data_IF_623618454835
#
_entry.id   IF_623618454835
#
_cell.length_a   1.000
_cell.length_b   1.000
_cell.length_c   1.000
_cell.angle_alpha   90.00
_cell.angle_beta   90.00
_cell.angle_gamma   90.00
#
_symmetry.space_group_name_H-M   'P 1'
#
loop_
_entity.id
_entity.type
_entity.pdbx_description
1 polymer ?
#
# COMPACT_ATOMS: atom_id res chain seq x y z
N UNK A 1 -3.74 -12.87 -32.07
CA UNK A 1 -2.04 -13.58 -32.11
C UNK A 1 -1.53 -12.77 -30.80
N UNK A 2 -1.10 -11.63 -30.37
CA UNK A 2 -0.69 -11.12 -29.28
C UNK A 2 -0.70 -11.89 -28.01
N UNK A 3 -2.33 -12.58 -27.96
CA UNK A 3 -3.12 -12.44 -26.07
C UNK A 3 -1.92 -14.05 -25.94
N UNK A 4 -1.76 -15.00 -26.65
CA UNK A 4 -1.12 -16.12 -26.01
C UNK A 4 0.74 -15.91 -26.07
N UNK A 5 1.20 -14.48 -26.48
CA UNK A 5 2.42 -14.59 -26.08
C UNK A 5 2.52 -14.97 -24.95
N UNK A 6 3.91 -15.21 -24.03
CA UNK A 6 4.38 -15.94 -23.22
C UNK A 6 4.45 -14.36 -22.37
N UNK A 7 5.17 -13.57 -23.29
CA UNK A 7 5.35 -11.69 -22.22
C UNK A 7 4.08 -11.45 -22.24
N UNK A 8 3.06 -11.92 -22.64
CA UNK A 8 1.89 -10.84 -22.40
C UNK A 8 1.49 -11.69 -21.22
N UNK A 9 1.16 -12.95 -21.58
CA UNK A 9 0.45 -13.54 -19.95
C UNK A 9 1.49 -13.62 -18.35
N UNK A 10 2.72 -13.46 -19.08
CA UNK A 10 3.73 -12.96 -17.51
C UNK A 10 4.13 -12.06 -17.27
N UNK A 11 3.22 -10.59 -17.94
CA UNK A 11 3.71 -9.14 -17.47
C UNK A 11 1.79 -9.34 -16.94
N UNK A 12 0.62 -9.80 -17.63
CA UNK A 12 -0.23 -10.02 -16.59
C UNK A 12 -0.43 -10.15 -15.54
N UNK A 13 0.49 -11.97 -14.87
CA UNK A 13 0.57 -12.33 -14.02
C UNK A 13 1.57 -11.47 -12.67
N UNK A 14 2.56 -10.77 -13.12
CA UNK A 14 3.48 -10.42 -12.79
C UNK A 14 3.08 -8.98 -12.21
N UNK A 15 2.07 -8.10 -12.61
CA UNK A 15 1.01 -6.95 -12.52
C UNK A 15 0.13 -7.70 -11.13
N UNK A 16 -0.93 -8.70 -11.21
CA UNK A 16 -1.67 -8.93 -10.61
C UNK A 16 -0.91 -9.52 -9.08
N UNK A 17 0.52 -10.23 -9.25
CA UNK A 17 1.14 -10.47 -8.03
C UNK A 17 1.50 -9.69 -7.31
N UNK A 18 2.33 -8.42 -8.14
CA UNK A 18 2.61 -7.01 -7.30
C UNK A 18 1.27 -6.35 -6.86
N UNK A 19 0.14 -6.40 -7.56
CA UNK A 19 -0.95 -5.51 -6.77
C UNK A 19 -1.71 -6.38 -5.25
N UNK A 20 -1.28 -7.66 -5.60
CA UNK A 20 -2.08 -8.79 -4.34
C UNK A 20 -0.98 -7.92 -3.23
N UNK A 21 0.51 -8.68 -3.25
CA UNK A 21 1.37 -7.78 -2.60
C UNK A 21 1.36 -6.84 -2.19
N UNK A 22 1.06 -5.59 -2.88
CA UNK A 22 0.95 -4.40 -2.69
C UNK A 22 -0.27 -4.36 -1.50
N UNK A 23 -1.32 -4.13 -1.41
CA UNK A 23 -2.89 -4.48 -0.82
C UNK A 23 -2.50 -5.26 0.50
N UNK A 24 -1.71 -6.04 0.59
CA UNK A 24 -1.45 -6.43 1.82
C UNK A 24 -0.16 -6.18 2.61
N UNK A 25 1.03 -6.00 1.92
CA UNK A 25 1.84 -5.26 2.05
C UNK A 25 1.95 -4.11 3.27
N UNK A 26 1.27 -3.24 2.40
CA UNK A 26 0.70 -1.56 2.96
C UNK A 26 0.43 -1.62 4.18
N UNK A 27 -0.77 -2.19 4.87
CA UNK A 27 -1.34 -2.60 5.83
C UNK A 27 -0.66 -3.27 6.87
N UNK A 28 0.31 -3.96 7.11
CA UNK A 28 1.32 -4.41 7.75
C UNK A 28 2.48 -3.41 7.95
N UNK A 29 2.64 -2.75 7.26
CA UNK A 29 3.86 -1.73 7.72
C UNK A 29 3.43 -0.81 7.96
N UNK A 30 2.10 -0.27 7.48
CA UNK A 30 1.81 0.69 8.61
C UNK A 30 0.82 0.58 9.76
N UNK A 31 0.79 -0.83 10.26
CA UNK A 31 0.70 -0.84 11.49
C UNK A 31 1.97 -0.87 12.56
N UNK A 32 3.27 -1.45 11.41
CA UNK A 32 4.63 -1.76 12.56
C UNK A 32 4.70 0.22 12.72
N UNK A 33 4.62 0.90 11.97
CA UNK A 33 5.08 2.54 11.82
C UNK A 33 4.29 2.77 12.90
N UNK A 34 2.89 2.89 12.96
CA UNK A 34 1.85 3.17 13.79
C UNK A 34 1.92 2.97 15.26
N UNK A 35 2.46 1.59 15.64
CA UNK A 35 2.99 0.90 16.99
C UNK A 35 4.17 1.70 17.01
N UNK A 36 4.91 1.90 16.64
CA UNK A 36 6.39 2.18 16.97
C UNK A 36 6.51 3.67 17.24
N UNK A 37 5.18 4.54 16.52
CA UNK A 37 5.69 5.82 16.63
C UNK A 37 4.75 6.01 18.04
N UNK A 38 3.50 5.41 18.12
CA UNK A 38 2.84 5.15 19.47
C UNK A 38 3.64 4.82 20.91
N UNK A 39 4.69 3.98 20.30
CA UNK A 39 5.95 3.69 21.51
C UNK A 39 6.66 5.58 22.00
N UNK A 40 7.51 5.64 20.48
CA UNK A 40 8.09 6.72 20.55
C UNK A 40 7.54 8.34 21.24
N UNK A 41 5.72 8.03 20.89
CA UNK A 41 5.22 9.10 21.57
C UNK A 41 4.97 9.59 22.90
N UNK A 42 4.95 8.65 23.17
CA UNK A 42 4.86 8.16 24.83
C UNK A 42 6.04 8.27 25.52
N UNK A 43 6.98 8.66 25.16
CA UNK A 43 7.90 8.69 25.99
C UNK A 43 8.36 10.25 25.33
N UNK A 44 8.08 10.91 25.07
CA UNK A 44 8.39 12.34 24.07
C UNK A 44 7.68 13.29 24.83
N UNK A 45 8.41 14.82 25.12
CA UNK A 45 8.09 15.81 25.77
C UNK A 45 7.25 16.31 24.71
N UNK A 46 6.27 17.37 25.28
CA UNK A 46 5.16 17.70 24.49
C UNK A 46 5.38 18.22 22.95
N UNK A 47 6.61 19.25 22.61
CA UNK A 47 6.67 18.94 21.26
C UNK A 47 7.00 18.16 20.54
N UNK A 48 7.80 17.26 21.23
CA UNK A 48 8.19 15.48 20.28
C UNK A 48 6.73 14.94 20.12
N UNK A 49 5.68 14.87 20.81
CA UNK A 49 4.57 14.32 20.60
C UNK A 49 3.93 15.08 19.71
N UNK A 50 4.02 16.00 19.27
CA UNK A 50 3.26 17.00 18.35
C UNK A 50 3.48 16.65 17.02
N UNK A 51 5.08 16.35 16.92
CA UNK A 51 5.71 16.23 15.89
C UNK A 51 5.27 14.66 15.32
N UNK A 52 5.66 13.36 16.43
CA UNK A 52 5.02 11.85 16.25
C UNK A 52 3.59 12.17 15.87
N UNK A 53 2.75 12.75 16.65
CA UNK A 53 1.44 12.62 15.78
C UNK A 53 1.25 13.32 14.84
N UNK A 54 1.84 14.41 14.31
CA UNK A 54 1.50 14.68 12.82
C UNK A 54 2.34 13.57 11.77
N UNK A 55 3.57 13.01 12.26
CA UNK A 55 4.05 11.99 11.38
C UNK A 55 2.99 10.74 11.43
N UNK A 56 2.11 10.42 12.44
CA UNK A 56 1.14 9.49 12.75
C UNK A 56 -0.04 9.48 11.50
N UNK A 57 -0.28 10.61 11.51
CA UNK A 57 -1.38 11.07 10.49
C UNK A 57 -1.04 11.16 9.31
N UNK A 58 -0.20 11.16 8.52
CA UNK A 58 0.45 11.48 7.68
C UNK A 58 0.67 9.92 7.01
N UNK A 59 1.09 9.39 8.07
CA UNK A 59 0.81 7.69 7.30
C UNK A 59 -0.39 7.11 7.25
N UNK A 60 -1.30 7.60 8.24
CA UNK A 60 -2.68 6.76 7.92
C UNK A 60 -3.16 7.45 6.45
N UNK A 61 -3.00 8.76 6.71
CA UNK A 61 -3.24 9.32 4.67
C UNK A 61 -2.68 8.53 3.68
N UNK A 62 -1.08 8.38 3.47
CA UNK A 62 -0.64 7.74 2.92
C UNK A 62 -1.13 5.93 2.65
N UNK A 63 -1.30 5.43 3.65
CA UNK A 63 -1.79 3.86 3.48
C UNK A 63 -3.04 4.72 2.88
N UNK A 64 -4.25 5.26 2.96
CA UNK A 64 -5.36 5.54 2.71
C UNK A 64 -5.26 5.46 0.87
N UNK A 65 -4.18 6.53 0.16
CA UNK A 65 -4.39 6.57 -1.10
C UNK A 65 -3.73 5.41 -1.44
N UNK A 66 -2.93 4.26 -1.28
CA UNK A 66 -1.86 3.50 -1.30
C UNK A 66 -3.12 2.15 -1.75
N UNK A 67 -3.83 2.27 -0.94
CA UNK A 67 -4.82 1.04 -0.92
C UNK A 67 -6.12 1.40 -2.02
N UNK A 68 -6.39 2.81 -2.00
CA UNK A 68 -7.40 3.25 -3.31
C UNK A 68 -6.58 3.40 -4.48
N UNK A 69 -5.47 3.63 -4.86
CA UNK A 69 -5.13 3.54 -5.75
C UNK A 69 -4.51 2.26 -6.51
N UNK A 70 -4.54 1.30 -5.48
CA UNK A 70 -3.70 -0.37 -5.62
C UNK A 70 -4.89 -0.72 -6.15
N UNK A 71 -6.68 -0.56 -5.17
CA UNK A 71 -7.74 -1.08 -5.92
C UNK A 71 -8.08 -0.43 -7.39
N UNK A 72 -8.27 0.73 -7.29
CA UNK A 72 -8.30 1.56 -8.85
C UNK A 72 -7.73 0.77 -9.66
N UNK A 73 -6.67 0.18 -9.75
CA UNK A 73 -5.60 -0.33 -10.72
C UNK A 73 -6.03 -2.25 -11.02
N UNK A 74 -6.33 -2.37 -9.78
CA UNK A 74 -7.02 -3.77 -9.82
C UNK A 74 -7.97 -4.09 -10.80
N UNK A 75 -8.97 -3.06 -10.74
CA UNK A 75 -10.46 -3.13 -11.50
C UNK A 75 -10.04 -2.74 -12.98
N UNK A 76 -9.23 -1.66 -13.37
CA UNK A 76 -8.82 -1.79 -14.64
C UNK A 76 -8.49 -2.73 -15.17
N UNK A 77 -7.35 -3.17 -14.72
CA UNK A 77 -7.07 -4.82 -15.04
C UNK A 77 -7.83 -5.77 -14.93
N UNK A 78 -9.00 -6.34 -14.30
CA UNK A 78 -10.26 -6.88 -14.57
C UNK A 78 -11.39 -6.68 -16.08
N UNK A 79 -10.90 -5.03 -16.38
CA UNK A 79 -11.99 -4.72 -16.91
C UNK A 79 -10.97 -5.29 -18.30
N UNK A 80 -9.98 -5.42 -18.27
CA UNK A 80 -8.67 -5.69 -19.76
C UNK A 80 -8.85 -7.21 -19.69
N UNK A 81 -9.65 -8.07 -18.76
CA UNK A 81 -9.48 -9.49 -18.78
C UNK A 81 -7.70 -9.39 -18.37
N UNK A 82 -7.52 -8.88 -17.40
CA UNK A 82 -5.78 -9.72 -16.70
C UNK A 82 -6.44 -9.70 -15.57
N UNK A 83 -6.49 -11.29 -14.96
CA UNK A 83 -7.17 -11.90 -14.28
C UNK A 83 -6.43 -12.41 -13.11
#
# INVERSE_FOLDING_TARGET
>A
MLRESVLFTGTQNLLNDLISILLVLAPVIAIVLLGVFSILKSGSNEMDAVKWGKRQRNVVICLIVAMLSSTIIKLILKYYGVQ
#
